data_IF_003739975846
#
_entry.id   IF_003739975846
#
_cell.length_a   1.000
_cell.length_b   1.000
_cell.length_c   1.000
_cell.angle_alpha   90.00
_cell.angle_beta   90.00
_cell.angle_gamma   90.00
#
_symmetry.space_group_name_H-M   'P 1'
#
loop_
_entity.id
_entity.type
_entity.pdbx_description
1 polymer ?
#
# COMPACT_ATOMS: atom_id res chain seq x y z
N UNK A 1 -41.89 37.05 -47.73
CA UNK A 1 -41.92 36.14 -46.60
C UNK A 1 -41.09 35.04 -46.59
N UNK A 2 -40.02 35.79 -45.31
CA UNK A 2 -38.64 34.90 -45.65
C UNK A 2 -38.56 34.20 -44.39
N UNK A 3 -38.89 32.78 -44.10
CA UNK A 3 -39.07 32.02 -43.23
C UNK A 3 -37.62 31.82 -42.62
N UNK A 4 -37.38 31.02 -41.26
CA UNK A 4 -36.26 31.63 -40.31
C UNK A 4 -35.53 30.31 -40.47
N UNK A 5 -33.70 30.65 -40.97
CA UNK A 5 -32.90 29.54 -40.81
C UNK A 5 -31.94 29.93 -39.69
N UNK A 6 -32.66 30.82 -38.37
CA UNK A 6 -32.08 30.73 -36.85
C UNK A 6 -31.86 29.37 -36.62
N UNK A 7 -32.93 28.42 -36.69
CA UNK A 7 -33.00 27.20 -35.36
C UNK A 7 -31.85 25.76 -35.84
N UNK A 8 -32.03 25.75 -37.15
CA UNK A 8 -30.41 25.21 -37.33
C UNK A 8 -29.08 25.40 -36.56
N UNK A 9 -28.90 26.75 -36.52
CA UNK A 9 -27.50 27.44 -36.02
C UNK A 9 -27.85 27.16 -34.60
N UNK A 10 -28.90 27.59 -34.10
CA UNK A 10 -28.85 27.28 -32.57
C UNK A 10 -29.05 26.08 -32.10
N UNK A 11 -29.37 24.70 -33.08
CA UNK A 11 -28.98 23.12 -32.34
C UNK A 11 -27.63 22.96 -32.40
N UNK A 12 -26.97 23.63 -33.34
CA UNK A 12 -25.25 23.27 -33.69
C UNK A 12 -24.88 23.82 -32.22
N UNK A 13 -25.15 25.12 -31.84
CA UNK A 13 -24.58 25.78 -31.05
C UNK A 13 -24.87 25.00 -29.34
N UNK A 14 -25.87 24.62 -29.01
CA UNK A 14 -26.06 23.49 -28.14
C UNK A 14 -25.63 22.27 -28.22
N UNK A 15 -25.80 21.35 -29.59
CA UNK A 15 -24.81 20.31 -29.11
C UNK A 15 -23.23 20.63 -29.19
N UNK A 16 -22.86 21.69 -29.84
CA UNK A 16 -21.38 22.14 -29.55
C UNK A 16 -21.30 21.98 -27.79
N UNK A 17 -21.80 23.12 -27.00
CA UNK A 17 -21.74 23.29 -25.88
C UNK A 17 -21.91 21.83 -25.09
N UNK A 18 -23.34 20.80 -25.22
CA UNK A 18 -23.04 19.93 -24.84
C UNK A 18 -21.84 18.77 -24.60
N UNK A 19 -21.11 18.46 -26.39
CA UNK A 19 -19.92 17.90 -26.66
C UNK A 19 -18.51 18.72 -25.70
N UNK A 20 -18.57 19.73 -25.75
CA UNK A 20 -17.66 20.87 -24.95
C UNK A 20 -17.34 20.33 -23.31
N UNK A 21 -18.98 20.73 -22.64
CA UNK A 21 -19.16 20.58 -21.59
C UNK A 21 -18.76 18.95 -20.48
N UNK A 22 -18.96 17.99 -22.02
CA UNK A 22 -19.23 16.88 -21.40
C UNK A 22 -17.35 15.67 -21.41
N UNK A 23 -16.73 16.44 -22.23
CA UNK A 23 -15.53 16.41 -22.95
C UNK A 23 -14.81 17.03 -21.40
N UNK A 24 -15.21 18.26 -20.97
CA UNK A 24 -14.36 18.62 -20.00
C UNK A 24 -14.59 18.10 -18.32
N UNK A 25 -15.72 16.91 -18.61
CA UNK A 25 -16.34 16.54 -16.90
C UNK A 25 -15.67 15.15 -16.93
N UNK A 26 -15.38 14.44 -18.23
CA UNK A 26 -14.47 13.30 -18.25
C UNK A 26 -13.17 13.95 -18.47
N UNK A 27 -12.39 15.28 -18.68
CA UNK A 27 -11.01 15.15 -18.23
C UNK A 27 -10.47 15.26 -16.92
N UNK A 28 -12.06 16.25 -16.34
CA UNK A 28 -11.73 16.48 -14.68
C UNK A 28 -11.64 15.34 -14.12
N UNK A 29 -12.91 13.80 -14.09
CA UNK A 29 -13.07 12.62 -13.34
C UNK A 29 -11.81 11.93 -13.48
N UNK A 30 -10.90 11.88 -14.85
CA UNK A 30 -9.75 11.30 -14.97
C UNK A 30 -8.91 11.47 -14.12
N UNK A 31 -8.64 13.36 -14.16
CA UNK A 31 -7.26 14.00 -13.47
C UNK A 31 -7.58 13.38 -11.68
N UNK A 32 -8.42 13.54 -11.50
CA UNK A 32 -9.15 13.04 -10.26
C UNK A 32 -8.39 11.70 -9.61
N UNK A 33 -8.80 11.28 -10.72
CA UNK A 33 -9.11 9.08 -10.30
C UNK A 33 -7.32 9.40 -10.75
N UNK A 34 -6.32 9.80 -11.52
CA UNK A 34 -5.11 9.50 -10.88
C UNK A 34 -4.44 10.15 -9.76
N UNK A 35 -5.42 11.22 -9.60
CA UNK A 35 -4.83 11.98 -8.48
C UNK A 35 -4.49 10.99 -6.89
N UNK A 36 -6.00 10.55 -7.14
CA UNK A 36 -6.16 9.43 -5.81
C UNK A 36 -5.61 8.46 -5.97
N UNK A 37 -5.43 7.78 -7.28
CA UNK A 37 -3.94 6.44 -6.89
C UNK A 37 -2.54 7.03 -6.59
N UNK A 38 -2.38 8.11 -6.98
CA UNK A 38 -0.64 8.51 -6.82
C UNK A 38 -1.07 8.63 -5.22
N UNK A 39 -1.92 9.49 -4.63
CA UNK A 39 -2.07 9.61 -3.39
C UNK A 39 -2.43 7.68 -2.45
N UNK A 40 -2.68 7.28 -3.14
CA UNK A 40 -2.81 5.91 -2.13
C UNK A 40 -1.60 4.96 -2.14
N UNK A 41 -1.30 4.97 -3.59
CA UNK A 41 -0.13 4.93 -3.70
C UNK A 41 1.32 5.03 -2.53
N UNK A 42 0.73 6.32 -2.32
CA UNK A 42 1.86 7.01 -1.53
C UNK A 42 1.71 6.48 -0.11
N UNK A 43 0.53 7.06 0.34
CA UNK A 43 -0.16 5.85 1.54
C UNK A 43 0.43 4.58 1.91
N UNK A 44 0.03 4.17 1.00
CA UNK A 44 0.54 2.41 1.38
C UNK A 44 2.12 2.24 1.54
N UNK A 45 2.49 3.10 0.91
CA UNK A 45 4.19 3.17 0.78
C UNK A 45 4.88 3.49 2.16
N UNK A 46 4.13 4.85 2.18
CA UNK A 46 4.36 5.44 3.77
C UNK A 46 4.14 4.56 5.06
N UNK A 47 3.27 3.75 4.72
CA UNK A 47 2.68 2.27 5.70
C UNK A 47 3.61 1.48 6.13
N UNK A 48 4.21 1.22 4.74
CA UNK A 48 4.92 -0.09 4.28
C UNK A 48 6.22 0.26 4.98
N UNK A 49 6.94 1.59 5.26
CA UNK A 49 7.95 1.95 5.77
C UNK A 49 7.87 2.44 7.33
N UNK A 50 6.78 2.51 7.14
CA UNK A 50 6.45 3.15 9.13
C UNK A 50 6.21 1.57 9.77
N UNK A 51 5.54 0.37 9.05
CA UNK A 51 5.32 -0.67 9.62
C UNK A 51 6.57 -1.86 9.39
N UNK A 52 6.45 -2.94 8.16
CA UNK A 52 7.12 -3.95 8.15
C UNK A 52 8.70 -3.67 8.61
N UNK A 53 9.30 -2.48 7.95
CA UNK A 53 10.51 -1.85 7.72
C UNK A 53 10.89 -1.90 9.22
N UNK A 54 10.26 -1.30 10.02
CA UNK A 54 10.95 -1.14 11.61
C UNK A 54 10.45 -2.41 12.43
N UNK A 55 9.66 -3.20 12.21
CA UNK A 55 9.86 -4.81 12.17
C UNK A 55 11.12 -5.08 11.50
N UNK A 56 11.47 -5.76 10.34
CA UNK A 56 12.56 -6.01 9.96
C UNK A 56 13.87 -5.80 10.67
N UNK A 57 14.06 -4.18 11.43
CA UNK A 57 15.10 -3.45 11.32
C UNK A 57 15.27 -4.47 12.80
N UNK A 58 14.05 -4.65 13.56
CA UNK A 58 14.14 -5.03 14.70
C UNK A 58 14.54 -6.43 14.80
N UNK A 59 13.97 -7.36 13.87
CA UNK A 59 14.35 -8.91 13.56
C UNK A 59 15.83 -8.80 13.14
N UNK A 60 15.97 -8.15 12.32
CA UNK A 60 17.75 -7.91 12.25
C UNK A 60 18.73 -7.92 12.81
N UNK A 61 18.36 -7.09 14.24
CA UNK A 61 19.15 -6.30 15.09
C UNK A 61 19.29 -7.80 16.35
N UNK A 62 18.10 -8.84 16.41
CA UNK A 62 17.99 -9.81 17.39
C UNK A 62 18.91 -10.65 16.10
N UNK A 63 18.79 -11.02 15.30
CA UNK A 63 19.83 -12.00 14.82
C UNK A 63 21.23 -11.75 14.96
N UNK A 64 21.69 -10.78 15.11
CA UNK A 64 22.90 -9.64 15.47
C UNK A 64 23.39 -10.50 17.31
N UNK A 65 22.28 -11.25 17.94
CA UNK A 65 22.44 -11.60 19.07
C UNK A 65 22.39 -13.14 19.46
N UNK A 66 22.29 -13.99 18.28
CA UNK A 66 22.30 -15.34 18.05
C UNK A 66 21.68 -15.90 17.19
N UNK A 67 21.50 -17.20 17.03
CA UNK A 67 20.70 -17.68 15.93
C UNK A 67 19.63 -18.41 16.07
N UNK A 68 18.60 -18.55 15.29
CA UNK A 68 16.97 -18.52 14.81
C UNK A 68 17.63 -20.25 15.45
N UNK A 69 16.53 -20.99 15.86
CA UNK A 69 16.37 -22.64 17.04
C UNK A 69 16.33 -23.51 15.27
N UNK A 70 16.08 -22.86 14.27
CA UNK A 70 15.73 -23.72 12.96
C UNK A 70 16.43 -23.17 11.74
N UNK A 71 16.35 -23.56 10.67
CA UNK A 71 16.40 -23.70 9.46
C UNK A 71 15.70 -22.64 9.01
N UNK A 72 14.32 -22.90 9.46
CA UNK A 72 13.00 -22.15 8.80
C UNK A 72 12.24 -21.95 10.43
N UNK A 73 12.01 -20.91 10.60
CA UNK A 73 11.31 -20.59 12.17
C UNK A 73 10.77 -19.44 11.49
N UNK A 74 8.89 -19.27 12.23
CA UNK A 74 7.92 -18.04 11.85
C UNK A 74 7.89 -17.58 13.55
N UNK A 75 7.98 -16.10 13.54
CA UNK A 75 7.90 -15.82 15.41
C UNK A 75 6.71 -14.51 14.83
N UNK A 76 6.08 -14.41 16.02
CA UNK A 76 5.33 -12.89 16.33
C UNK A 76 5.85 -11.79 16.73
N UNK A 77 5.40 -10.62 16.02
CA UNK A 77 6.36 -9.97 16.64
C UNK A 77 4.80 -8.73 16.68
N UNK A 78 4.19 -8.01 18.19
CA UNK A 78 3.41 -6.96 18.26
C UNK A 78 4.03 -5.34 17.99
N UNK A 79 3.51 -5.01 17.14
CA UNK A 79 4.59 -3.71 16.79
C UNK A 79 2.85 -2.35 17.21
N UNK A 80 3.00 -1.47 18.17
CA UNK A 80 2.34 -0.48 18.02
C UNK A 80 2.38 0.68 16.75
N UNK A 81 1.94 0.85 16.21
CA UNK A 81 2.03 2.04 14.95
C UNK A 81 1.11 2.58 14.83
N UNK A 82 1.64 3.74 14.86
CA UNK A 82 0.29 5.09 14.86
C UNK A 82 -1.27 4.40 15.76
N UNK A 83 -0.71 3.98 17.00
CA UNK A 83 -1.94 3.70 18.27
C UNK A 83 -2.89 2.79 17.76
N UNK A 84 -2.60 1.70 16.84
CA UNK A 84 -2.99 0.34 16.65
C UNK A 84 -2.03 -0.64 16.49
N UNK A 85 -2.26 -1.38 17.60
CA UNK A 85 -1.63 -2.86 17.82
C UNK A 85 -1.70 -3.88 16.20
N UNK A 86 -0.76 -3.73 15.76
CA UNK A 86 -0.52 -4.48 14.39
C UNK A 86 0.66 -5.86 14.83
N UNK A 87 0.03 -6.96 14.58
CA UNK A 87 0.70 -8.13 14.46
C UNK A 87 1.58 -8.32 13.05
N UNK A 88 2.96 -8.86 13.54
CA UNK A 88 3.50 -9.00 12.23
C UNK A 88 4.10 -10.72 12.73
N UNK A 89 4.47 -11.41 11.31
CA UNK A 89 5.37 -12.71 10.88
C UNK A 89 6.12 -12.41 10.54
N UNK A 90 7.52 -12.65 11.94
CA UNK A 90 8.57 -12.05 10.77
C UNK A 90 9.15 -13.89 10.64
N UNK A 91 9.55 -14.04 9.32
CA UNK A 91 10.00 -15.70 9.13
C UNK A 91 11.48 -15.31 8.99
N UNK A 92 11.92 -16.14 9.71
CA UNK A 92 14.19 -16.46 9.34
C UNK A 92 14.18 -17.66 9.06
N UNK A 93 14.77 -17.34 7.57
CA UNK A 93 15.09 -18.28 6.87
C UNK A 93 16.46 -19.09 6.08
N UNK A 94 17.66 -19.36 6.97
CA UNK A 94 18.93 -19.79 6.43
C UNK A 94 18.37 -20.24 5.39
N UNK A 95 19.98 -19.30 4.13
CA UNK A 95 20.33 -19.36 3.42
C UNK A 95 21.45 -20.53 3.03
N UNK A 96 22.15 -20.28 3.51
CA UNK A 96 23.63 -20.70 4.10
C UNK A 96 24.38 -20.84 5.38
N UNK A 97 25.19 -21.39 5.64
CA UNK A 97 25.85 -21.44 7.23
C UNK A 97 26.38 -19.86 8.14
N UNK A 98 26.39 -18.75 7.03
CA UNK A 98 26.42 -17.42 7.73
C UNK A 98 25.54 -16.55 7.12
N UNK A 99 24.44 -17.06 6.47
CA UNK A 99 23.77 -16.20 5.86
C UNK A 99 21.72 -16.38 6.23
N UNK A 100 21.30 -15.38 6.31
CA UNK A 100 19.95 -15.56 6.59
C UNK A 100 19.01 -14.99 5.59
N UNK A 101 17.81 -14.73 5.20
CA UNK A 101 16.97 -13.40 4.88
C UNK A 101 16.17 -13.85 6.14
N UNK A 102 15.36 -12.50 6.10
CA UNK A 102 14.48 -12.21 6.93
C UNK A 102 13.24 -11.63 6.56
N UNK A 103 12.30 -11.82 6.80
CA UNK A 103 11.03 -11.18 6.60
C UNK A 103 10.14 -10.60 6.88
N UNK A 104 9.35 -9.55 7.35
CA UNK A 104 8.28 -8.95 8.13
C UNK A 104 6.95 -8.55 7.34
N UNK A 105 5.74 -9.48 7.73
CA UNK A 105 5.12 -9.11 6.92
C UNK A 105 3.74 -9.11 8.05
N UNK A 106 2.91 -8.09 8.08
CA UNK A 106 1.56 -8.22 8.61
C UNK A 106 0.92 -9.47 8.36
N UNK A 107 0.09 -9.78 9.24
CA UNK A 107 -0.66 -11.30 9.38
C UNK A 107 -1.63 -11.32 10.65
N UNK A 108 -2.49 -11.19 10.80
CA UNK A 108 -3.30 -11.20 12.05
C UNK A 108 -3.82 -12.47 12.83
N UNK A 109 -3.58 -13.53 11.54
CA UNK A 109 -3.88 -14.93 12.68
C UNK A 109 -1.83 -15.84 13.03
N UNK A 110 -0.92 -14.84 12.71
CA UNK A 110 0.54 -14.96 13.34
C UNK A 110 0.29 -14.67 15.44
N UNK A 111 -0.98 -14.97 15.61
CA UNK A 111 -1.50 -14.99 16.95
C UNK A 111 -0.92 -16.48 17.76
N UNK A 112 -0.73 -17.59 16.58
CA UNK A 112 -0.27 -18.94 17.26
C UNK A 112 0.71 -19.32 17.08
N UNK A 113 1.50 -18.13 16.86
CA UNK A 113 3.21 -18.20 16.96
C UNK A 113 3.90 -18.04 17.72
N UNK A 114 5.02 -18.51 18.11
CA UNK A 114 6.07 -18.25 19.34
C UNK A 114 6.07 -16.49 18.99
N UNK A 115 5.90 -15.88 20.34
CA UNK A 115 6.82 -14.58 20.04
C UNK A 115 8.07 -14.19 20.02
N UNK A 116 8.30 -13.24 19.23
CA UNK A 116 9.96 -13.07 18.87
C UNK A 116 10.98 -12.63 20.36
N UNK A 117 11.92 -13.39 20.39
CA UNK A 117 12.07 -13.03 21.81
C UNK A 117 13.52 -12.26 21.82
N UNK A 118 13.68 -11.46 22.81
CA UNK A 118 14.50 -9.73 22.91
C UNK A 118 16.54 -10.38 22.42
N UNK A 119 16.18 -11.53 22.43
CA UNK A 119 17.53 -12.42 21.98
C UNK A 119 17.57 -13.37 21.61
N UNK A 120 18.35 -14.10 20.58
CA UNK A 120 18.74 -16.07 20.28
C UNK A 120 19.94 -16.03 21.02
#
# INVERSE_FOLDING_TARGET
MKRSTRRGYALLVVMILILTSSALAAVHSRYLTTALQIEQARIKREAFVHGPVSVLAIACQRLETGDPPATSFDFRFDADIDNSNRIYRVTYQRLNASQWTVSAREDADALSLPPLPKSF
#
